data_IF_520053781172
#
_entry.id   IF_520053781172
#
_cell.length_a   1.000
_cell.length_b   1.000
_cell.length_c   1.000
_cell.angle_alpha   90.00
_cell.angle_beta   90.00
_cell.angle_gamma   90.00
#
_symmetry.space_group_name_H-M   'P 1'
#
loop_
_entity.id
_entity.type
_entity.pdbx_description
1 polymer ?
#
# COMPACT_ATOMS: atom_id res chain seq x y z
N UNK A 1 24.27 -15.14 1.09
CA UNK A 1 23.78 -14.87 2.10
C UNK A 1 23.20 -15.84 3.04
N UNK A 2 22.82 -15.72 4.26
CA UNK A 2 22.47 -16.56 4.92
C UNK A 2 20.61 -16.34 5.16
N UNK A 3 20.12 -17.67 4.94
CA UNK A 3 18.56 -17.48 4.35
C UNK A 3 18.25 -16.72 6.35
N UNK A 4 17.36 -16.46 6.49
CA UNK A 4 16.69 -15.71 7.33
C UNK A 4 15.10 -16.57 8.17
N UNK A 5 15.64 -17.58 8.57
CA UNK A 5 14.33 -18.81 8.59
C UNK A 5 13.24 -17.86 9.49
N UNK A 6 12.17 -17.64 8.82
CA UNK A 6 11.00 -17.71 9.02
C UNK A 6 10.61 -18.18 10.62
N UNK A 7 10.99 -18.15 11.49
CA UNK A 7 10.59 -18.64 12.58
C UNK A 7 8.99 -19.05 12.73
N UNK A 8 7.64 -19.72 12.26
CA UNK A 8 6.54 -19.65 12.50
C UNK A 8 6.14 -19.49 13.64
N UNK A 9 5.81 -18.90 14.52
CA UNK A 9 5.07 -18.82 15.92
C UNK A 9 4.26 -18.22 16.11
N UNK A 10 2.85 -18.46 15.85
CA UNK A 10 1.41 -18.03 16.03
C UNK A 10 0.67 -18.19 14.13
N UNK A 11 -0.38 -18.87 14.07
CA UNK A 11 -1.11 -19.06 12.92
C UNK A 11 -2.09 -17.69 13.29
N UNK A 12 -1.38 -16.39 12.82
CA UNK A 12 -2.02 -15.03 13.54
C UNK A 12 -2.90 -14.13 12.11
N UNK A 13 -3.61 -14.18 12.21
CA UNK A 13 -4.28 -13.52 11.23
C UNK A 13 -3.79 -12.32 10.47
N UNK A 14 -3.21 -11.56 11.65
CA UNK A 14 -1.92 -10.59 11.09
C UNK A 14 -1.07 -10.38 10.12
N UNK A 15 -0.54 -11.39 10.15
CA UNK A 15 0.81 -12.51 9.14
C UNK A 15 0.32 -11.73 7.83
N UNK A 16 -0.97 -11.59 7.14
CA UNK A 16 -1.35 -11.50 5.90
C UNK A 16 -1.17 -9.81 5.94
N UNK A 17 -0.95 -8.90 6.54
CA UNK A 17 -0.19 -7.70 6.71
C UNK A 17 0.96 -7.35 7.07
N UNK A 18 1.67 -8.61 8.36
CA UNK A 18 2.99 -7.74 8.20
C UNK A 18 3.67 -8.99 8.31
N UNK A 19 4.99 -8.93 8.16
CA UNK A 19 5.92 -10.01 8.02
C UNK A 19 7.06 -9.31 9.84
N UNK A 20 7.18 -10.83 10.73
CA UNK A 20 8.01 -10.92 12.08
C UNK A 20 9.29 -10.65 11.69
N UNK A 21 10.13 -9.87 12.51
CA UNK A 21 11.81 -10.08 12.20
C UNK A 21 11.80 -10.90 13.07
N UNK A 22 12.94 -11.55 12.93
CA UNK A 22 13.34 -12.63 14.24
C UNK A 22 14.00 -11.90 15.32
N UNK A 23 13.55 -10.75 15.77
CA UNK A 23 13.69 -9.39 17.36
C UNK A 23 12.40 -9.52 17.48
N UNK A 24 11.30 -9.96 16.69
CA UNK A 24 10.09 -9.93 17.29
C UNK A 24 9.52 -8.33 16.90
N UNK A 25 10.04 -7.70 16.01
CA UNK A 25 9.56 -7.00 15.39
C UNK A 25 8.52 -6.82 14.27
N UNK A 26 7.23 -5.87 14.19
CA UNK A 26 6.55 -6.34 13.04
C UNK A 26 6.72 -5.18 11.58
N UNK A 27 6.87 -5.52 10.77
CA UNK A 27 7.37 -4.65 9.68
C UNK A 27 5.68 -4.86 8.93
N UNK A 28 5.49 -3.81 8.47
CA UNK A 28 3.94 -4.03 7.19
C UNK A 28 4.69 -4.36 6.05
N UNK A 29 4.04 -4.90 5.69
CA UNK A 29 3.75 -5.23 3.64
C UNK A 29 3.33 -4.30 2.79
N UNK A 30 4.16 -3.39 2.85
CA UNK A 30 3.63 -2.10 1.79
C UNK A 30 4.64 -1.59 1.12
N UNK A 31 4.87 -0.85 0.45
CA UNK A 31 5.30 0.20 -0.55
C UNK A 31 4.88 1.31 -0.69
N UNK A 32 5.75 1.93 -0.38
CA UNK A 32 5.55 4.05 -0.80
C UNK A 32 6.24 4.25 -1.74
N UNK A 33 5.62 4.99 -2.83
CA UNK A 33 6.55 5.22 -4.06
C UNK A 33 5.72 6.51 -4.63
N UNK A 34 6.94 7.36 -4.32
CA UNK A 34 6.70 8.76 -4.72
C UNK A 34 7.44 9.55 -5.48
N UNK A 35 7.48 10.09 -6.68
CA UNK A 35 8.33 10.54 -7.61
C UNK A 35 9.18 11.82 -7.18
N UNK A 36 8.63 12.72 -5.73
CA UNK A 36 9.02 13.60 -5.37
C UNK A 36 9.38 13.15 -3.54
N UNK A 37 10.74 13.83 -3.05
CA UNK A 37 10.83 13.38 -1.78
C UNK A 37 9.94 13.66 -0.71
N UNK A 38 9.18 15.10 -0.81
CA UNK A 38 8.56 15.91 0.23
C UNK A 38 7.66 14.36 0.80
N UNK A 39 6.42 13.78 0.13
CA UNK A 39 5.62 13.26 1.24
C UNK A 39 6.15 11.91 2.01
N UNK A 40 7.02 11.55 1.13
CA UNK A 40 7.52 10.31 2.16
C UNK A 40 8.54 10.63 3.42
N UNK A 41 8.80 11.36 3.24
CA UNK A 41 10.34 12.29 3.50
C UNK A 41 9.42 12.44 5.05
N UNK A 42 8.17 13.19 5.17
CA UNK A 42 7.31 13.04 6.48
C UNK A 42 6.95 11.75 7.13
N UNK A 43 7.31 10.96 6.81
CA UNK A 43 7.15 9.33 6.78
C UNK A 43 7.98 8.69 7.49
N UNK A 44 9.33 8.95 6.81
CA UNK A 44 10.42 8.84 7.47
C UNK A 44 11.04 9.49 8.74
N UNK A 45 10.26 10.57 8.58
CA UNK A 45 10.87 11.71 10.16
C UNK A 45 9.34 11.54 11.18
N UNK A 46 7.90 10.96 10.78
CA UNK A 46 7.27 11.06 11.47
C UNK A 46 6.86 9.90 12.29
N UNK A 47 5.89 9.62 13.16
CA UNK A 47 5.69 8.76 14.67
C UNK A 47 5.99 7.38 14.01
N UNK A 48 5.32 7.12 12.68
CA UNK A 48 5.90 5.97 12.57
C UNK A 48 7.49 5.70 11.38
N UNK A 49 8.08 6.31 11.88
CA UNK A 49 9.55 6.14 11.05
C UNK A 49 10.25 5.25 11.38
N UNK A 50 9.92 4.12 12.22
CA UNK A 50 10.48 2.91 12.46
C UNK A 50 9.88 2.07 12.11
N UNK A 51 8.41 1.82 11.86
CA UNK A 51 7.63 0.98 11.20
C UNK A 51 8.09 0.16 10.05
N UNK A 52 8.48 1.37 8.95
CA UNK A 52 8.34 0.61 7.52
C UNK A 52 10.11 0.39 7.78
N UNK A 53 10.37 -0.40 6.81
CA UNK A 53 11.90 -0.64 6.16
C UNK A 53 12.20 0.40 5.09
N UNK A 54 13.55 0.89 5.39
CA UNK A 54 13.41 2.07 4.53
C UNK A 54 13.71 1.89 3.09
N UNK A 55 14.09 0.42 2.34
CA UNK A 55 13.63 -0.09 0.99
C UNK A 55 12.26 -0.20 0.57
N UNK A 56 11.36 0.17 1.95
CA UNK A 56 9.68 0.32 1.17
C UNK A 56 9.62 1.99 0.62
N UNK A 57 10.44 2.52 0.93
CA UNK A 57 9.89 3.84 1.07
C UNK A 57 10.94 4.62 -0.35
N UNK A 58 10.03 4.65 -1.51
CA UNK A 58 10.79 4.69 -2.56
C UNK A 58 10.73 6.19 -3.06
N UNK A 59 11.67 6.67 -3.43
CA UNK A 59 11.60 8.45 -3.59
C UNK A 59 12.33 8.54 -5.03
N UNK A 60 11.72 9.33 -6.06
CA UNK A 60 12.41 10.11 -7.17
C UNK A 60 12.91 11.07 -6.82
N UNK A 61 13.28 12.04 -8.06
CA UNK A 61 14.20 13.46 -7.97
C UNK A 61 12.81 14.29 -8.25
N UNK A 62 12.27 14.39 -9.07
CA UNK A 62 11.50 14.93 -10.22
C UNK A 62 10.04 14.83 -9.94
N UNK A 63 9.42 15.41 -9.76
CA UNK A 63 7.89 15.35 -9.79
C UNK A 63 7.18 15.12 -11.14
N UNK A 64 6.13 14.33 -11.28
CA UNK A 64 5.25 14.10 -12.43
C UNK A 64 4.75 15.93 -13.01
N UNK A 65 4.67 16.47 -12.07
CA UNK A 65 3.75 18.01 -12.68
C UNK A 65 2.43 18.13 -12.80
N UNK A 66 2.14 16.97 -12.35
CA UNK A 66 0.30 16.74 -12.38
C UNK A 66 0.18 16.17 -14.45
N UNK A 67 1.06 15.86 -14.47
CA UNK A 67 1.16 15.29 -15.52
C UNK A 67 1.39 13.57 -16.61
N UNK A 68 0.06 13.20 -16.87
CA UNK A 68 0.21 11.82 -17.34
C UNK A 68 1.22 11.44 -17.65
N UNK A 69 1.49 12.52 -18.92
CA UNK A 69 2.59 11.06 -20.28
C UNK A 69 3.95 11.86 -19.21
N UNK A 70 4.02 12.82 -18.79
CA UNK A 70 5.45 12.69 -17.70
C UNK A 70 5.74 11.72 -16.56
N UNK A 71 4.81 11.25 -16.00
CA UNK A 71 4.50 10.41 -15.14
C UNK A 71 4.61 8.66 -15.85
N UNK A 72 4.11 8.77 -16.84
CA UNK A 72 4.25 7.39 -17.94
C UNK A 72 5.47 7.31 -18.33
N UNK A 73 5.69 8.65 -19.28
CA UNK A 73 6.80 8.01 -20.52
C UNK A 73 8.14 8.68 -20.04
N UNK A 74 8.37 9.16 -19.01
CA UNK A 74 9.40 9.85 -18.69
C UNK A 74 10.12 9.40 -17.53
N UNK A 75 9.56 10.03 -16.00
CA UNK A 75 9.93 10.12 -14.80
C UNK A 75 9.46 8.89 -14.21
N UNK A 76 8.76 8.17 -14.79
CA UNK A 76 7.87 6.79 -14.30
C UNK A 76 8.91 5.92 -14.60
N UNK A 77 9.68 5.86 -15.99
CA UNK A 77 10.75 4.95 -16.83
C UNK A 77 11.80 4.85 -15.61
N UNK A 78 12.06 5.98 -14.66
CA UNK A 78 13.42 5.54 -14.06
C UNK A 78 13.30 5.06 -12.68
N UNK A 79 11.94 4.83 -12.15
CA UNK A 79 11.52 4.70 -11.12
C UNK A 79 10.96 3.12 -10.84
N UNK A 80 10.20 2.90 -11.88
CA UNK A 80 9.76 1.22 -12.52
C UNK A 80 10.25 0.30 -12.01
N UNK A 81 11.37 0.50 -12.16
CA UNK A 81 12.67 -1.04 -12.31
C UNK A 81 12.51 -1.31 -10.77
N UNK A 82 13.04 -0.20 -10.14
CA UNK A 82 13.37 0.03 -8.62
C UNK A 82 12.48 -0.60 -7.91
N UNK A 83 10.74 -0.05 -8.40
CA UNK A 83 9.23 -0.32 -7.35
C UNK A 83 9.44 -2.21 -7.78
N UNK A 84 9.35 -2.31 -9.20
CA UNK A 84 9.59 -3.76 -9.28
C UNK A 84 10.51 -4.68 -8.38
N UNK A 85 11.84 -4.34 -8.11
CA UNK A 85 12.70 -5.11 -7.55
C UNK A 85 12.38 -5.04 -6.02
N UNK A 86 11.46 -4.11 -5.69
CA UNK A 86 11.33 -3.98 -3.95
C UNK A 86 10.45 -4.89 -3.74
N UNK A 87 9.06 -4.88 -4.67
CA UNK A 87 7.71 -5.50 -5.03
C UNK A 87 8.19 -7.24 -4.45
N UNK A 88 9.31 -7.49 -5.82
CA UNK A 88 9.42 -9.01 -5.60
C UNK A 88 10.01 -9.36 -4.53
N UNK A 89 10.84 -8.13 -4.02
CA UNK A 89 11.26 -8.51 -2.87
C UNK A 89 10.39 -9.44 -1.51
N UNK A 90 9.71 -8.25 -1.56
CA UNK A 90 8.21 -8.34 -0.28
C UNK A 90 7.25 -9.36 -0.90
N UNK A 91 7.41 -10.32 -2.26
CA UNK A 91 6.34 -11.24 -2.55
C UNK A 91 7.47 -12.61 -2.92
N UNK A 92 8.57 -12.42 -3.25
CA UNK A 92 9.42 -13.99 -3.31
C UNK A 92 9.47 -14.52 -2.41
N UNK A 93 8.69 -14.52 -1.33
CA UNK A 93 7.99 -15.89 -0.44
C UNK A 93 7.23 -16.39 -1.21
N UNK A 94 6.40 -16.28 -2.53
CA UNK A 94 5.72 -16.87 -3.33
C UNK A 94 6.15 -16.62 -4.63
N UNK A 95 6.83 -17.92 -5.29
CA UNK A 95 7.82 -18.08 -6.66
C UNK A 95 7.47 -17.46 -7.39
N UNK A 96 5.96 -17.35 -8.12
CA UNK A 96 5.61 -17.30 -9.59
C UNK A 96 5.18 -16.35 -10.01
N UNK A 97 4.52 -15.72 -8.98
CA UNK A 97 3.28 -14.37 -9.50
C UNK A 97 3.98 -13.04 -10.00
N UNK A 98 4.89 -12.61 -9.73
CA UNK A 98 5.67 -11.16 -10.50
C UNK A 98 5.78 -10.73 -12.14
N UNK A 99 6.09 -12.31 -12.28
CA UNK A 99 6.38 -12.20 -13.93
C UNK A 99 5.23 -11.86 -14.88
N UNK A 100 3.72 -12.14 -14.35
CA UNK A 100 2.97 -11.77 -14.70
C UNK A 100 2.45 -10.44 -14.26
N UNK A 101 2.37 -9.97 -13.17
CA UNK A 101 2.48 -8.30 -12.97
C UNK A 101 3.12 -7.18 -13.71
N UNK A 102 4.50 -7.77 -14.26
CA UNK A 102 5.37 -7.28 -14.85
C UNK A 102 5.15 -6.89 -16.35
N UNK A 103 4.26 -7.88 -17.15
CA UNK A 103 3.77 -7.76 -18.75
C UNK A 103 1.96 -6.78 -18.79
N UNK A 104 1.66 -6.56 -17.30
CA UNK A 104 0.51 -5.86 -17.09
C UNK A 104 0.33 -4.62 -16.91
N UNK A 105 1.48 -3.85 -16.33
CA UNK A 105 1.56 -2.39 -16.45
C UNK A 105 1.39 -1.35 -17.36
N UNK A 106 1.17 -2.07 -18.59
CA UNK A 106 0.36 -1.43 -19.64
C UNK A 106 -1.15 -1.40 -19.48
N UNK A 107 -1.90 -2.27 -19.21
CA UNK A 107 -3.05 -2.65 -19.16
C UNK A 107 -3.46 -2.55 -17.82
N UNK A 108 -3.36 -1.56 -16.74
CA UNK A 108 -3.91 -1.42 -15.38
C UNK A 108 -5.36 -1.83 -15.67
N UNK A 109 -5.69 -1.57 -16.71
CA UNK A 109 -7.68 -1.29 -16.72
C UNK A 109 -8.05 -2.91 -16.85
N UNK A 110 -7.27 -3.80 -17.36
CA UNK A 110 -7.07 -5.26 -17.28
C UNK A 110 -6.98 -6.58 -16.51
N UNK A 111 -6.52 -5.41 -15.27
CA UNK A 111 -5.80 -6.45 -14.07
C UNK A 111 -6.39 -5.77 -12.66
N UNK A 112 -7.30 -4.65 -12.64
CA UNK A 112 -8.31 -4.78 -11.43
C UNK A 112 -9.48 -5.55 -11.29
N UNK A 113 -9.12 -6.29 -10.63
CA UNK A 113 -10.63 -7.49 -10.16
C UNK A 113 -11.58 -6.86 -9.58
N UNK A 114 -10.96 -5.73 -8.48
CA UNK A 114 -12.16 -4.90 -8.21
C UNK A 114 -11.34 -3.61 -7.55
N UNK A 115 -12.49 -2.42 -8.40
CA UNK A 115 -11.81 -0.99 -7.82
C UNK A 115 -12.87 -0.22 -6.99
N UNK A 116 -12.61 0.27 -6.07
CA UNK A 116 -13.01 0.99 -4.79
C UNK A 116 -12.93 2.27 -5.19
N UNK A 117 -13.85 3.15 -5.52
CA UNK A 117 -13.89 4.52 -5.85
C UNK A 117 -14.24 5.44 -4.99
N UNK A 118 -13.32 6.30 -4.19
CA UNK A 118 -13.49 7.20 -3.44
C UNK A 118 -13.73 8.46 -3.92
N UNK A 119 -15.04 9.53 -3.60
CA UNK A 119 -14.94 10.83 -4.10
C UNK A 119 -14.87 11.78 -3.19
N UNK A 120 -14.08 12.77 -3.27
CA UNK A 120 -13.36 13.43 -2.13
C UNK A 120 -14.33 14.53 -1.51
N UNK A 121 -15.37 14.85 -2.64
CA UNK A 121 -16.63 15.92 -2.36
C UNK A 121 -17.34 14.87 -1.57
N UNK A 122 -17.75 13.55 -1.57
CA UNK A 122 -18.61 13.03 -1.11
C UNK A 122 -18.01 13.10 0.53
N UNK A 123 -16.77 12.62 0.93
CA UNK A 123 -16.17 12.26 1.80
C UNK A 123 -15.71 13.98 3.17
N UNK A 124 -16.04 14.57 2.47
CA UNK A 124 -16.17 16.20 2.68
C UNK A 124 -17.15 16.31 3.61
N UNK A 125 -18.14 16.20 2.54
CA UNK A 125 -19.77 16.35 2.75
C UNK A 125 -19.72 15.75 4.10
N UNK A 126 -19.59 14.60 4.19
CA UNK A 126 -19.62 13.44 5.50
C UNK A 126 -18.71 14.57 6.37
N UNK A 127 -17.47 14.25 6.39
CA UNK A 127 -17.04 15.31 7.56
C UNK A 127 -17.92 16.59 8.05
N UNK A 128 -18.58 17.31 7.12
CA UNK A 128 -18.72 18.79 7.59
C UNK A 128 -20.71 18.45 8.02
N UNK A 129 -21.04 17.46 7.67
CA UNK A 129 -22.95 17.84 7.71
C UNK A 129 -23.11 16.34 8.85
N UNK A 130 -21.90 15.42 9.02
CA UNK A 130 -21.91 14.59 10.67
C UNK A 130 -21.23 14.71 11.60
N UNK A 131 -19.87 15.07 11.25
CA UNK A 131 -18.90 15.26 12.17
C UNK A 131 -18.99 16.46 12.35
N UNK A 132 -19.85 17.51 12.04
CA UNK A 132 -19.53 18.95 12.04
C UNK A 132 -18.27 19.83 12.30
N UNK A 133 -17.61 19.20 11.36
CA UNK A 133 -16.40 20.04 11.19
C UNK A 133 -16.53 20.89 10.00
N UNK A 134 -16.49 22.34 10.15
CA UNK A 134 -16.58 23.22 9.32
C UNK A 134 -15.79 23.68 8.04
N UNK A 135 -14.38 23.00 8.89
CA UNK A 135 -13.53 22.89 7.68
C UNK A 135 -12.52 21.90 7.56
N UNK A 136 -13.07 20.50 7.12
CA UNK A 136 -12.17 19.47 6.86
C UNK A 136 -10.73 20.08 6.45
N UNK A 137 -9.78 19.14 6.73
CA UNK A 137 -8.17 18.65 6.37
C UNK A 137 -8.39 17.73 5.49
N UNK A 138 -7.00 17.26 4.79
CA UNK A 138 -6.60 16.04 4.23
C UNK A 138 -6.76 14.84 5.54
N UNK A 139 -6.46 15.25 6.64
CA UNK A 139 -6.30 14.46 7.97
C UNK A 139 -7.42 13.94 8.45
N UNK A 140 -8.61 14.64 8.15
CA UNK A 140 -10.15 14.18 8.83
C UNK A 140 -10.32 13.73 7.80
N UNK A 141 -10.05 13.83 6.19
CA UNK A 141 -10.86 13.34 5.00
C UNK A 141 -9.86 11.16 5.41
N UNK A 142 -8.90 11.18 5.32
CA UNK A 142 -7.38 10.21 5.16
C UNK A 142 -7.82 9.62 6.56
N UNK A 143 -8.32 10.32 7.71
CA UNK A 143 -9.05 9.17 8.95
C UNK A 143 -10.04 8.26 8.62
N UNK A 144 -11.18 9.42 8.06
CA UNK A 144 -12.50 8.80 7.47
C UNK A 144 -12.24 7.48 6.51
N UNK A 145 -11.18 7.60 5.40
CA UNK A 145 -10.66 6.69 4.67
C UNK A 145 -10.47 5.84 5.13
N UNK A 146 -9.31 6.05 6.13
CA UNK A 146 -8.56 4.92 6.88
C UNK A 146 -9.39 3.94 7.42
N UNK A 147 -10.62 4.26 8.00
CA UNK A 147 -11.80 3.66 8.72
C UNK A 147 -12.62 2.73 7.36
N UNK A 148 -12.47 2.96 6.28
CA UNK A 148 -13.33 2.40 5.38
C UNK A 148 -12.49 1.59 4.93
N UNK A 149 -10.95 1.52 4.89
CA UNK A 149 -10.48 0.66 4.12
C UNK A 149 -10.15 -0.41 5.20
N UNK A 150 -9.86 -0.11 6.93
CA UNK A 150 -10.03 -0.88 7.49
C UNK A 150 -10.74 -1.60 7.28
N UNK A 151 -12.17 -1.51 7.53
CA UNK A 151 -13.87 -1.79 7.31
C UNK A 151 -13.44 -3.21 6.10
N UNK A 152 -13.21 -2.83 4.90
CA UNK A 152 -13.19 -3.61 3.79
C UNK A 152 -11.95 -4.84 4.02
N UNK A 153 -10.76 -4.41 4.50
CA UNK A 153 -10.22 -5.57 5.16
C UNK A 153 -9.82 -6.27 6.39
N UNK A 154 -11.05 -6.00 7.56
CA UNK A 154 -11.42 -6.52 8.26
C UNK A 154 -11.17 -8.35 8.08
N UNK A 155 -11.84 -8.40 7.18
CA UNK A 155 -11.66 -10.03 7.04
C UNK A 155 -10.85 -10.66 6.57
N UNK A 156 -9.69 -10.03 6.25
CA UNK A 156 -8.64 -10.54 6.00
C UNK A 156 -7.56 -10.73 7.00
N UNK A 157 -7.49 -9.70 8.32
CA UNK A 157 -6.81 -9.47 9.57
C UNK A 157 -7.30 -10.13 10.48
N UNK A 158 -8.02 -10.62 10.61
CA UNK A 158 -8.97 -11.22 11.81
C UNK A 158 -10.19 -12.14 11.29
N UNK A 159 -10.44 -13.32 11.77
CA UNK A 159 -10.64 -14.69 11.73
C UNK A 159 -12.45 -14.24 11.85
N UNK A 160 -13.06 -14.19 11.05
CA UNK A 160 -14.44 -14.07 11.14
C UNK A 160 -15.80 -15.32 10.15
N UNK A 161 -16.15 -15.19 10.91
CA UNK A 161 -17.62 -16.50 10.37
C UNK A 161 -17.64 -16.35 8.95
N UNK A 162 -17.07 -15.35 8.18
CA UNK A 162 -17.90 -14.83 6.90
C UNK A 162 -16.51 -14.62 6.26
N UNK A 163 -15.65 -15.52 6.09
CA UNK A 163 -14.31 -15.09 5.32
C UNK A 163 -14.46 -14.89 3.93
N UNK A 164 -13.99 -13.47 3.67
CA UNK A 164 -14.42 -13.36 2.30
C UNK A 164 -13.17 -13.18 1.64
N UNK A 165 -12.42 -14.50 1.12
CA UNK A 165 -11.20 -14.56 0.70
C UNK A 165 -11.39 -13.40 -0.82
N UNK A 166 -9.99 -13.04 -1.26
CA UNK A 166 -10.11 -11.68 -2.59
C UNK A 166 -10.32 -12.94 -3.98
N UNK A 167 -10.50 -14.13 -3.69
CA UNK A 167 -11.10 -14.58 -4.81
C UNK A 167 -12.33 -14.45 -5.90
N UNK A 168 -11.99 -14.15 -6.65
CA UNK A 168 -13.57 -13.65 -7.48
C UNK A 168 -13.95 -14.84 -7.64
N UNK A 169 -15.02 -16.13 -7.36
CA UNK A 169 -15.96 -16.95 -8.01
C UNK A 169 -15.37 -17.31 -9.07
N UNK A 170 -15.23 -18.23 -9.87
CA UNK A 170 -15.37 -19.03 -11.20
C UNK A 170 -16.92 -18.53 -11.38
#
# INVERSE_FOLDING_TARGET
MPSDKTVGGGDDSFNTFFSETGAGKHVPRAVFVDPEPTVIDEVRTGTYRQLFHPEQLITGKEDAANNYARGHYTIGKEIIDVVLDRIRKLVSTAVVEPYNAILTTHTTLEHSDCAFMVDNEAVYDICRRNLDIERPTYINLNRLMSQIVSSITASLRFDGALNVDLRVPD
#
